data_IF_657314133269
#
_entry.id   IF_657314133269
#
_cell.length_a   1.000
_cell.length_b   1.000
_cell.length_c   1.000
_cell.angle_alpha   90.00
_cell.angle_beta   90.00
_cell.angle_gamma   90.00
#
_symmetry.space_group_name_H-M   'P 1'
#
loop_
_entity.id
_entity.type
_entity.pdbx_description
1 polymer ?
#
# COMPACT_ATOMS: atom_id res chain seq x y z
N UNK A 1 20.86 18.88 -4.72
CA UNK A 1 19.41 17.89 -4.61
C UNK A 1 19.85 16.42 -4.52
N UNK A 2 19.48 15.66 -3.56
CA UNK A 2 19.91 14.42 -3.45
C UNK A 2 18.92 13.63 -4.27
N UNK A 3 19.67 12.91 -5.52
CA UNK A 3 18.90 12.08 -6.20
C UNK A 3 18.83 10.72 -5.23
N UNK A 4 17.44 10.48 -4.79
CA UNK A 4 16.87 9.54 -4.37
C UNK A 4 17.44 8.21 -4.99
N UNK A 5 18.14 6.86 -4.41
CA UNK A 5 18.51 6.28 -4.91
C UNK A 5 16.89 5.04 -5.24
N UNK A 6 17.13 5.14 -6.88
CA UNK A 6 16.29 3.85 -7.00
C UNK A 6 16.54 2.53 -7.20
N UNK A 7 16.09 1.74 -6.17
CA UNK A 7 16.59 0.31 -5.82
C UNK A 7 15.36 -0.62 -6.66
N UNK A 8 15.77 -1.05 -7.58
CA UNK A 8 14.94 -1.94 -8.42
C UNK A 8 15.31 -3.59 -7.79
N UNK A 9 14.39 -3.60 -7.47
CA UNK A 9 14.44 -5.16 -7.29
C UNK A 9 13.73 -6.42 -8.22
N UNK A 10 14.45 -7.33 -8.53
CA UNK A 10 14.07 -8.49 -9.36
C UNK A 10 13.14 -9.39 -8.16
N UNK A 11 11.68 -9.62 -8.16
CA UNK A 11 10.98 -10.55 -7.32
C UNK A 11 10.21 -12.17 -8.10
N UNK A 12 10.22 -12.83 -7.81
CA UNK A 12 9.19 -13.77 -8.20
C UNK A 12 7.63 -14.32 -8.26
N UNK A 13 7.34 -14.10 -9.39
CA UNK A 13 6.02 -14.15 -8.80
C UNK A 13 5.62 -16.17 -8.53
N UNK A 14 4.75 -16.68 -7.37
CA UNK A 14 5.10 -18.10 -7.01
C UNK A 14 3.53 -18.51 -7.11
N UNK A 15 3.10 -19.66 -7.09
CA UNK A 15 1.87 -19.99 -6.78
C UNK A 15 1.23 -20.17 -5.32
N UNK A 16 0.64 -20.14 -4.52
CA UNK A 16 0.31 -20.26 -3.44
C UNK A 16 -1.04 -20.70 -3.50
N UNK A 17 -1.49 -21.75 -3.21
CA UNK A 17 -3.05 -22.65 -3.55
C UNK A 17 -3.31 -22.23 -4.59
N UNK A 18 -4.94 -21.51 -4.65
CA UNK A 18 -5.40 -21.14 -5.95
C UNK A 18 -4.91 -19.44 -6.19
N UNK A 19 -4.06 -18.76 -5.77
CA UNK A 19 -3.68 -17.52 -6.02
C UNK A 19 -1.98 -17.21 -6.61
N UNK A 20 -1.56 -16.19 -6.82
CA UNK A 20 -0.22 -16.01 -7.32
C UNK A 20 0.36 -14.91 -6.63
N UNK A 21 1.11 -15.22 -5.52
CA UNK A 21 2.03 -14.25 -4.61
C UNK A 21 3.31 -13.76 -5.12
N UNK A 22 3.80 -12.78 -4.79
CA UNK A 22 5.36 -12.41 -5.51
C UNK A 22 6.22 -12.76 -3.80
N UNK A 23 7.07 -13.23 -4.36
CA UNK A 23 8.04 -13.87 -3.64
C UNK A 23 9.26 -12.11 -3.33
N UNK A 24 8.97 -11.46 -2.30
CA UNK A 24 9.82 -10.42 -1.80
C UNK A 24 10.72 -10.55 -0.92
N UNK A 25 12.38 -10.12 -1.76
CA UNK A 25 13.59 -10.37 -0.87
C UNK A 25 13.76 -9.77 0.41
N UNK A 26 14.68 -9.89 1.24
CA UNK A 26 14.49 -9.00 2.62
C UNK A 26 14.85 -7.90 2.25
N UNK A 27 15.43 -7.30 1.62
CA UNK A 27 16.11 -5.92 1.03
C UNK A 27 14.39 -5.15 0.85
N UNK A 28 13.43 -5.85 0.43
CA UNK A 28 12.30 -4.74 0.65
C UNK A 28 11.74 -4.18 1.69
N UNK A 29 12.07 -4.65 2.99
CA UNK A 29 11.89 -4.19 3.98
C UNK A 29 10.69 -4.17 4.57
N UNK A 30 9.87 -5.09 3.90
CA UNK A 30 8.57 -5.19 4.02
C UNK A 30 8.27 -6.75 4.86
N UNK A 31 7.54 -6.32 6.23
CA UNK A 31 7.34 -7.36 7.20
C UNK A 31 5.84 -8.04 7.47
N UNK A 32 5.89 -9.32 7.96
CA UNK A 32 4.70 -10.19 8.15
C UNK A 32 3.41 -9.48 9.20
N UNK A 33 2.67 -8.87 8.10
CA UNK A 33 1.68 -8.60 9.08
C UNK A 33 1.12 -7.09 8.10
N UNK A 34 2.34 -6.59 7.66
CA UNK A 34 1.98 -5.61 7.02
C UNK A 34 1.19 -5.35 5.69
N UNK A 35 0.14 -4.80 5.43
CA UNK A 35 -0.98 -4.64 4.28
C UNK A 35 -0.73 -3.63 3.17
N UNK A 36 -0.98 -3.72 2.37
CA UNK A 36 -0.51 -2.93 1.04
C UNK A 36 -1.87 -3.26 0.40
N UNK A 37 -1.87 -1.75 -0.66
CA UNK A 37 -3.02 -1.79 -1.72
C UNK A 37 -2.17 -1.79 -2.78
N UNK A 38 -2.43 -2.98 -4.00
CA UNK A 38 -1.38 -3.13 -5.26
C UNK A 38 -2.80 -1.75 -6.05
N UNK A 39 -2.44 -1.13 -6.72
CA UNK A 39 -3.53 -0.49 -7.64
C UNK A 39 -2.46 -0.22 -9.51
N UNK A 40 -3.28 -0.66 -10.12
CA UNK A 40 -2.40 -0.54 -11.48
C UNK A 40 -2.18 0.75 -12.23
N UNK A 41 -0.77 0.49 -12.28
CA UNK A 41 -0.51 2.01 -13.21
C UNK A 41 -1.21 2.32 -14.49
N UNK A 42 -1.92 3.23 -14.71
CA UNK A 42 -2.33 3.68 -16.03
C UNK A 42 -1.44 3.89 -16.66
N UNK A 43 -0.34 4.91 -17.06
CA UNK A 43 0.94 5.49 -17.24
C UNK A 43 2.39 4.27 -18.08
N UNK A 44 2.41 3.53 -16.82
CA UNK A 44 3.39 2.48 -17.50
C UNK A 44 3.18 1.05 -17.28
N UNK A 45 1.68 0.49 -17.43
CA UNK A 45 1.61 -0.74 -17.73
C UNK A 45 2.45 -1.24 -16.03
N UNK A 46 2.62 -0.77 -14.93
CA UNK A 46 3.16 -1.81 -13.87
C UNK A 46 1.38 -1.70 -12.80
N UNK A 47 2.07 -2.09 -11.57
CA UNK A 47 1.81 -2.16 -10.29
C UNK A 47 2.07 -1.30 -9.53
N UNK A 48 1.43 0.12 -8.70
CA UNK A 48 2.28 0.61 -7.50
C UNK A 48 1.78 -0.28 -5.86
N UNK A 49 2.22 -0.47 -5.02
CA UNK A 49 2.13 -0.80 -3.80
C UNK A 49 2.04 0.53 -2.67
N UNK A 50 0.79 -0.02 -2.58
CA UNK A 50 0.57 1.70 -1.47
C UNK A 50 0.75 0.76 0.34
N UNK A 51 1.20 1.59 0.80
CA UNK A 51 1.87 0.72 2.20
C UNK A 51 0.14 1.64 3.03
N UNK A 52 -0.94 0.57 3.30
CA UNK A 52 -1.76 1.24 3.94
C UNK A 52 -1.49 1.29 5.86
N UNK A 53 -1.62 2.30 5.92
CA UNK A 53 -1.03 3.01 7.16
C UNK A 53 -2.41 3.28 8.17
N UNK A 54 -2.74 3.09 9.53
CA UNK A 54 -4.01 3.00 10.30
C UNK A 54 -4.08 4.57 10.29
N UNK A 55 -5.09 4.86 10.52
CA UNK A 55 -5.89 5.88 10.46
C UNK A 55 -5.30 7.32 11.57
N UNK A 56 -4.64 8.06 11.15
CA UNK A 56 -3.59 9.01 11.73
C UNK A 56 -4.66 9.89 12.45
N UNK A 57 -6.33 9.98 12.53
CA UNK A 57 -7.24 11.31 12.74
C UNK A 57 -7.43 10.46 13.53
N UNK A 58 -7.78 8.90 13.96
CA UNK A 58 -8.64 7.81 14.69
C UNK A 58 -8.91 8.99 16.14
N UNK A 59 -8.16 9.35 16.59
CA UNK A 59 -7.91 10.40 17.80
C UNK A 59 -7.91 12.17 17.78
N UNK A 60 -8.33 12.15 16.69
CA UNK A 60 -8.11 13.55 16.35
C UNK A 60 -9.36 14.67 17.06
N UNK A 61 -9.02 15.65 17.60
CA UNK A 61 -9.92 16.36 18.46
C UNK A 61 -11.22 17.07 17.31
N UNK A 62 -12.20 17.18 17.68
CA UNK A 62 -13.38 17.65 17.06
C UNK A 62 -12.80 19.22 17.20
N UNK A 63 -12.88 20.13 16.05
CA UNK A 63 -12.22 21.20 15.86
C UNK A 63 -10.79 21.89 15.50
N UNK A 64 -9.87 20.55 15.62
CA UNK A 64 -8.26 20.46 15.43
C UNK A 64 -8.07 20.50 13.47
N UNK A 65 -7.47 20.44 12.76
CA UNK A 65 -7.31 20.30 12.23
C UNK A 65 -8.03 19.45 10.87
N UNK A 66 -9.34 18.94 11.55
CA UNK A 66 -9.85 17.59 10.82
C UNK A 66 -11.04 18.13 9.97
N UNK A 67 -10.61 17.77 9.11
CA UNK A 67 -12.03 18.00 7.58
C UNK A 67 -12.59 16.73 7.81
N UNK A 68 -13.91 16.42 8.51
CA UNK A 68 -14.72 14.99 7.88
C UNK A 68 -15.19 15.00 6.60
N UNK A 69 -15.35 16.17 5.93
CA UNK A 69 -15.97 16.03 4.80
C UNK A 69 -14.71 15.44 3.69
N UNK A 70 -13.35 15.31 3.81
CA UNK A 70 -12.50 14.49 2.78
C UNK A 70 -12.13 13.11 2.05
N UNK A 71 -13.21 12.32 3.18
CA UNK A 71 -12.95 11.03 3.29
C UNK A 71 -13.97 10.26 2.94
N UNK A 72 -14.98 10.84 2.88
CA UNK A 72 -16.57 10.41 2.20
C UNK A 72 -16.70 9.10 1.49
N UNK A 73 -15.76 8.52 0.52
CA UNK A 73 -15.26 8.35 -0.97
C UNK A 73 -14.72 6.58 -0.83
N UNK A 74 -14.20 6.46 0.73
CA UNK A 74 -13.38 4.98 0.08
C UNK A 74 -14.38 4.17 1.53
N UNK A 75 -15.37 3.56 0.76
CA UNK A 75 -16.12 2.30 0.90
C UNK A 75 -14.87 1.31 1.43
N UNK A 76 -14.42 1.32 2.93
CA UNK A 76 -13.61 -0.37 3.04
C UNK A 76 -14.12 -1.62 3.00
N UNK A 77 -15.61 -1.76 2.97
CA UNK A 77 -16.34 -2.90 2.69
C UNK A 77 -15.42 -3.92 2.06
N UNK A 78 -14.99 -4.67 3.28
CA UNK A 78 -13.98 -5.97 3.14
C UNK A 78 -14.30 -6.57 1.98
N UNK A 79 -13.35 -7.15 0.73
CA UNK A 79 -13.24 -7.75 -0.24
C UNK A 79 -12.93 -8.98 0.51
N UNK A 80 -13.59 -9.95 0.96
CA UNK A 80 -14.25 -11.00 1.80
C UNK A 80 -13.44 -11.88 0.34
#
# INVERSE_FOLDING_TARGET
>A
MKKGLVVMLEVKAVQRGNSLALALPKEANIKKGDTWLMVKDKSNGGYILVPKIKNPYKDAKPGSMYTPEEWSDISFDEVE
#
